data_IF_032829048064
#
_entry.id   IF_032829048064
#
_cell.length_a   1.000
_cell.length_b   1.000
_cell.length_c   1.000
_cell.angle_alpha   90.00
_cell.angle_beta   90.00
_cell.angle_gamma   90.00
#
_symmetry.space_group_name_H-M   'P 1'
#
loop_
_entity.id
_entity.type
_entity.pdbx_description
1 polymer ?
#
# COMPACT_ATOMS: atom_id res chain seq x y z
N UNK A 1 22.48 2.94 -23.23
CA UNK A 1 21.94 1.84 -22.20
C UNK A 1 22.16 2.63 -20.86
N UNK A 2 21.04 3.27 -20.66
CA UNK A 2 20.82 3.95 -19.25
C UNK A 2 19.37 3.58 -18.55
N UNK A 3 19.90 2.90 -17.63
CA UNK A 3 19.01 2.38 -16.37
C UNK A 3 18.82 3.67 -15.72
N UNK A 4 17.56 4.63 -15.75
CA UNK A 4 17.66 5.81 -14.63
C UNK A 4 18.39 5.39 -13.15
N UNK A 5 18.77 5.83 -12.95
CA UNK A 5 19.84 5.03 -11.32
C UNK A 5 18.72 5.44 -10.38
N UNK A 6 18.20 5.82 -10.71
CA UNK A 6 16.80 6.24 -9.26
C UNK A 6 15.72 4.98 -8.98
N UNK A 7 16.08 4.04 -10.56
CA UNK A 7 15.37 2.68 -9.88
C UNK A 7 16.31 1.60 -10.90
N UNK A 8 16.37 0.74 -9.22
CA UNK A 8 17.64 -0.33 -9.03
C UNK A 8 16.74 -1.85 -8.86
N UNK A 9 16.23 -2.74 -9.79
CA UNK A 9 16.28 -3.40 -9.52
C UNK A 9 17.06 -5.09 -9.21
N UNK A 10 17.54 -5.51 -8.17
CA UNK A 10 18.57 -6.50 -8.17
C UNK A 10 18.83 -7.94 -7.79
N UNK A 11 19.18 -8.69 -8.14
CA UNK A 11 18.89 -10.45 -8.29
C UNK A 11 20.18 -10.74 -7.49
N UNK A 12 20.21 -11.23 -5.72
CA UNK A 12 21.17 -11.79 -5.45
C UNK A 12 22.41 -10.89 -4.61
N UNK A 13 22.05 -9.73 -4.07
CA UNK A 13 23.30 -8.73 -3.36
C UNK A 13 22.99 -9.03 -1.85
N UNK A 14 24.16 -8.16 -1.27
CA UNK A 14 24.16 -8.08 0.10
C UNK A 14 23.09 -6.29 -0.18
N UNK A 15 22.53 -5.54 0.86
CA UNK A 15 22.37 -5.00 0.70
C UNK A 15 23.49 -3.59 0.85
N UNK A 16 24.69 -3.95 1.44
CA UNK A 16 25.40 -2.68 2.14
C UNK A 16 25.97 -2.80 0.93
N UNK A 17 26.27 -3.49 -0.18
CA UNK A 17 26.74 -2.77 -2.05
C UNK A 17 26.07 -1.10 -2.17
N UNK A 18 25.12 -1.23 -1.90
CA UNK A 18 23.89 -0.05 -2.35
C UNK A 18 24.26 1.70 -1.52
N UNK A 19 25.23 1.09 -0.82
CA UNK A 19 25.75 2.73 0.17
C UNK A 19 25.74 3.79 -0.93
N UNK A 20 26.80 3.78 -2.36
CA UNK A 20 27.01 5.18 -2.80
C UNK A 20 25.74 5.07 -3.35
N UNK A 21 24.47 4.18 -3.05
CA UNK A 21 23.10 4.65 -4.29
C UNK A 21 22.33 5.71 -3.43
N UNK A 22 22.26 7.03 -2.89
CA UNK A 22 21.98 7.84 -2.26
C UNK A 22 20.94 7.89 -2.77
N UNK A 23 20.35 8.40 -4.14
CA UNK A 23 19.33 9.37 -4.91
C UNK A 23 18.64 7.69 -5.35
N UNK A 24 18.80 6.61 -4.52
CA UNK A 24 17.93 5.66 -5.25
C UNK A 24 16.33 5.63 -4.40
N UNK A 25 15.12 5.53 -5.39
CA UNK A 25 14.06 6.01 -5.31
C UNK A 25 13.06 4.66 -4.74
N UNK A 26 13.47 3.57 -5.85
CA UNK A 26 12.98 2.39 -5.95
C UNK A 26 13.83 1.29 -5.67
N UNK A 27 13.97 0.34 -4.98
CA UNK A 27 14.53 -0.77 -5.25
C UNK A 27 13.55 -1.93 -5.14
N UNK A 28 13.83 -2.88 -5.88
CA UNK A 28 13.95 -4.58 -6.07
C UNK A 28 14.69 -5.77 -5.68
N UNK A 29 14.59 -5.99 -4.71
CA UNK A 29 15.15 -7.08 -4.32
C UNK A 29 14.13 -8.41 -3.64
N UNK A 30 12.95 -8.44 -4.19
CA UNK A 30 12.30 -9.66 -3.60
C UNK A 30 13.22 -10.50 -4.56
N UNK A 31 12.57 -12.22 -4.11
CA UNK A 31 12.92 -13.30 -4.13
C UNK A 31 14.51 -13.43 -4.00
N UNK A 32 15.22 -13.04 -3.04
CA UNK A 32 16.34 -13.78 -2.79
C UNK A 32 16.83 -14.13 -1.57
N UNK A 33 18.26 -14.09 -0.92
CA UNK A 33 18.05 -14.85 0.54
C UNK A 33 18.51 -13.73 1.63
N UNK A 34 17.50 -12.60 1.69
CA UNK A 34 18.30 -11.80 2.55
C UNK A 34 17.53 -11.93 4.40
N UNK A 35 18.30 -11.67 5.04
CA UNK A 35 18.10 -12.40 6.72
C UNK A 35 17.86 -11.04 7.24
N UNK A 36 18.20 -10.00 6.83
CA UNK A 36 18.90 -8.80 7.76
C UNK A 36 17.88 -7.32 6.43
N UNK A 37 18.04 -6.66 6.99
CA UNK A 37 17.80 -5.29 6.42
C UNK A 37 18.75 -3.94 6.18
N UNK A 38 19.67 -4.49 6.35
CA UNK A 38 21.31 -3.88 6.64
C UNK A 38 21.41 -3.32 5.32
N UNK A 39 21.62 -1.62 5.41
CA UNK A 39 22.36 -0.78 3.90
C UNK A 39 21.21 -0.21 4.08
N UNK A 40 19.72 -0.45 3.95
CA UNK A 40 18.54 0.55 3.56
C UNK A 40 18.78 2.21 4.48
N UNK A 41 19.86 1.95 5.39
CA UNK A 41 19.35 3.16 6.53
C UNK A 41 20.75 4.14 5.47
N UNK A 42 21.18 3.96 4.63
CA UNK A 42 22.11 4.16 3.51
C UNK A 42 21.48 4.94 2.42
N UNK A 43 19.91 4.43 1.89
CA UNK A 43 18.91 4.97 0.94
C UNK A 43 18.23 6.11 1.38
N UNK A 44 19.05 7.11 1.66
CA UNK A 44 18.14 8.37 2.30
C UNK A 44 16.41 9.01 1.31
N UNK A 45 16.74 8.48 -0.21
CA UNK A 45 15.73 9.16 -0.76
C UNK A 45 14.41 7.42 -0.91
N UNK A 46 14.63 6.24 -0.81
CA UNK A 46 13.65 5.55 -1.07
C UNK A 46 12.67 5.83 -0.70
N UNK A 47 11.41 5.42 -1.29
CA UNK A 47 10.55 5.72 -1.78
C UNK A 47 9.62 4.53 -1.99
N UNK A 48 10.19 3.73 -2.57
CA UNK A 48 9.20 2.28 -2.87
C UNK A 48 10.17 1.23 -2.74
N UNK A 49 10.29 0.39 -1.96
CA UNK A 49 10.92 -1.54 -1.31
C UNK A 49 10.32 -2.15 -1.97
N UNK A 50 10.47 -3.14 -2.53
CA UNK A 50 10.28 -4.69 -2.29
C UNK A 50 11.58 -5.54 -2.00
N UNK A 51 11.47 -5.97 -1.25
CA UNK A 51 12.18 -7.10 -0.54
C UNK A 51 11.42 -8.60 -0.01
N UNK A 52 10.21 -8.14 -1.01
CA UNK A 52 8.94 -9.75 -0.78
C UNK A 52 9.55 -11.18 -0.81
N UNK A 53 9.49 -12.34 -0.59
CA UNK A 53 10.19 -13.56 -0.90
C UNK A 53 11.56 -13.86 -0.13
N UNK A 54 11.57 -13.00 0.86
CA UNK A 54 13.72 -13.40 1.50
C UNK A 54 13.44 -14.16 2.82
N UNK A 55 14.51 -13.82 3.84
CA UNK A 55 14.25 -14.33 5.06
C UNK A 55 14.57 -13.44 6.11
N UNK A 56 13.92 -12.48 5.82
CA UNK A 56 14.45 -11.11 6.48
C UNK A 56 13.44 -11.61 7.77
N UNK A 57 14.12 -11.57 8.91
CA UNK A 57 13.77 -11.81 10.47
C UNK A 57 14.57 -10.44 11.42
N UNK A 58 14.33 -8.95 11.21
CA UNK A 58 14.80 -8.06 11.82
C UNK A 58 14.42 -6.63 10.56
N UNK A 59 13.69 -5.51 11.58
CA UNK A 59 13.46 -4.67 10.42
C UNK A 59 14.52 -3.09 11.18
N UNK A 60 15.60 -3.15 11.47
CA UNK A 60 16.67 -2.34 12.57
C UNK A 60 16.82 -0.77 11.01
N UNK A 61 16.93 -1.44 10.34
CA UNK A 61 17.48 -0.27 9.01
C UNK A 61 16.13 0.25 8.98
N UNK A 62 14.93 -0.03 8.47
CA UNK A 62 13.59 0.50 8.25
C UNK A 62 13.19 0.87 9.21
N UNK A 63 13.89 0.69 10.59
CA UNK A 63 13.25 1.68 11.80
C UNK A 63 13.99 3.52 11.81
N UNK A 64 14.80 3.72 11.02
CA UNK A 64 15.33 4.46 10.58
C UNK A 64 14.20 5.68 9.88
N UNK A 65 13.48 4.72 8.84
CA UNK A 65 13.09 5.61 8.32
C UNK A 65 11.58 6.45 8.91
N UNK A 66 11.83 8.24 8.38
CA UNK A 66 10.05 8.16 9.09
C UNK A 66 8.86 8.47 8.43
N UNK A 67 9.69 8.01 7.21
CA UNK A 67 8.21 7.55 6.03
C UNK A 67 7.93 6.99 4.68
N UNK A 68 7.70 5.91 4.45
CA UNK A 68 8.12 5.35 3.14
C UNK A 68 6.55 5.77 2.34
N UNK A 69 6.65 4.92 1.06
CA UNK A 69 5.52 5.10 0.10
C UNK A 69 4.69 3.73 0.51
N UNK A 70 5.56 2.90 -0.95
CA UNK A 70 5.16 0.96 -0.98
C UNK A 70 6.45 0.38 -0.33
N UNK A 71 5.88 -0.54 0.78
CA UNK A 71 6.87 -1.15 1.58
C UNK A 71 6.10 -2.30 1.14
N UNK A 72 6.78 -3.57 0.76
CA UNK A 72 6.45 -4.90 0.39
C UNK A 72 7.54 -6.19 1.14
N UNK A 73 6.88 -6.62 2.44
CA UNK A 73 7.44 -7.40 3.26
C UNK A 73 7.09 -8.55 3.20
N UNK A 74 6.16 -9.20 2.68
CA UNK A 74 5.39 -10.24 1.99
C UNK A 74 6.36 -11.72 2.00
N UNK A 75 6.14 -12.62 2.52
CA UNK A 75 6.75 -13.98 2.23
C UNK A 75 7.95 -13.91 3.45
N UNK A 76 8.40 -13.63 4.17
CA UNK A 76 9.50 -13.86 5.09
C UNK A 76 9.18 -13.89 6.70
N UNK A 77 10.23 -13.93 7.39
CA UNK A 77 10.27 -14.13 8.63
C UNK A 77 9.99 -13.38 9.84
N UNK A 78 8.80 -12.26 9.57
CA UNK A 78 9.33 -11.36 10.67
C UNK A 78 7.78 -11.92 11.82
N UNK A 79 8.58 -11.26 12.50
CA UNK A 79 7.32 -11.61 14.21
C UNK A 79 6.89 -10.00 14.64
N UNK A 80 6.25 -9.97 15.85
CA UNK A 80 5.36 -8.65 16.03
C UNK A 80 6.38 -7.60 16.66
N UNK A 81 7.40 -8.18 17.60
CA UNK A 81 8.62 -7.47 18.24
C UNK A 81 9.34 -6.65 17.10
N UNK A 82 9.21 -6.96 15.74
CA UNK A 82 9.91 -6.67 14.42
C UNK A 82 9.19 -5.51 13.68
N UNK A 83 8.10 -5.65 14.26
CA UNK A 83 7.03 -4.44 13.52
C UNK A 83 7.03 -3.22 14.84
N UNK A 84 7.39 -3.62 16.11
CA UNK A 84 7.07 -2.42 17.09
C UNK A 84 8.25 -1.59 16.74
N UNK A 85 9.74 -1.69 15.95
CA UNK A 85 10.48 -1.20 15.96
C UNK A 85 10.25 -0.05 14.56
N UNK A 86 9.71 -0.35 13.82
CA UNK A 86 8.53 0.28 12.89
C UNK A 86 7.47 0.75 13.04
N UNK A 87 6.86 0.74 14.05
CA UNK A 87 5.80 1.64 14.65
C UNK A 87 5.80 3.39 14.28
N UNK A 88 6.62 3.84 15.13
CA UNK A 88 6.87 5.14 14.92
C UNK A 88 6.75 5.73 13.15
N UNK A 89 7.07 4.96 12.03
CA UNK A 89 7.48 5.20 10.84
C UNK A 89 5.88 5.05 10.05
N UNK A 90 5.82 6.13 9.11
CA UNK A 90 4.57 6.47 8.33
C UNK A 90 4.57 5.27 7.22
N UNK A 91 4.07 4.39 6.71
CA UNK A 91 4.04 3.65 5.34
C UNK A 91 2.45 3.99 5.36
N UNK A 92 2.52 4.41 3.71
CA UNK A 92 1.28 4.43 2.80
C UNK A 92 0.87 3.40 2.84
N UNK A 93 1.74 2.56 1.92
CA UNK A 93 1.41 0.95 1.62
C UNK A 93 2.31 -0.05 2.33
N UNK A 94 1.83 -0.43 3.31
CA UNK A 94 2.58 -1.83 3.54
C UNK A 94 2.30 -3.43 3.48
N UNK A 95 3.00 -4.68 3.08
CA UNK A 95 2.63 -5.93 2.65
C UNK A 95 2.75 -6.95 3.17
N UNK A 96 2.46 -7.36 4.02
CA UNK A 96 3.02 -8.16 5.19
C UNK A 96 2.65 -9.87 5.56
N UNK A 97 1.25 -10.13 4.73
CA UNK A 97 1.17 -11.22 4.04
C UNK A 97 2.35 -12.21 4.14
N UNK A 98 1.76 -13.53 5.02
CA UNK A 98 3.05 -14.55 4.25
C UNK A 98 4.12 -14.56 5.38
N UNK A 99 4.25 -13.72 5.66
CA UNK A 99 4.79 -14.37 7.29
C UNK A 99 4.07 -15.21 8.46
N UNK A 100 4.75 -16.35 8.40
CA UNK A 100 4.41 -17.17 9.51
C UNK A 100 4.26 -17.16 10.92
N UNK A 101 4.98 -16.47 11.61
CA UNK A 101 4.75 -15.84 12.52
C UNK A 101 3.38 -14.58 12.80
N UNK A 102 3.46 -13.88 12.24
CA UNK A 102 2.47 -13.31 12.40
C UNK A 102 0.96 -13.76 11.82
N UNK A 103 1.12 -14.24 10.96
CA UNK A 103 0.10 -15.33 9.78
C UNK A 103 -1.28 -16.29 10.73
N UNK A 104 -0.06 -16.80 11.75
CA UNK A 104 -0.55 -17.25 12.78
C UNK A 104 -1.96 -16.90 13.87
N UNK A 105 -1.38 -15.38 13.87
CA UNK A 105 -2.32 -14.77 14.57
C UNK A 105 -3.54 -14.50 13.70
N UNK A 106 -4.84 -15.28 14.56
CA UNK A 106 -6.72 -14.81 13.98
C UNK A 106 -6.84 -13.78 14.03
N UNK A 107 -6.38 -12.54 14.77
CA UNK A 107 -6.43 -11.15 14.90
C UNK A 107 -5.48 -10.72 13.44
N UNK A 108 -4.56 -11.31 13.09
CA UNK A 108 -3.16 -10.35 12.47
C UNK A 108 -4.04 -9.37 12.17
N UNK A 109 -5.16 -8.95 11.75
CA UNK A 109 -5.07 -7.57 10.88
C UNK A 109 -5.40 -6.68 12.37
N UNK A 110 -6.34 -6.96 13.12
CA UNK A 110 -6.48 -5.89 13.88
C UNK A 110 -4.91 -5.34 14.90
N UNK A 111 -4.87 -6.53 15.04
CA UNK A 111 -3.08 -6.81 15.55
C UNK A 111 -1.94 -5.79 14.79
N UNK A 112 -1.80 -5.82 13.59
CA UNK A 112 -1.14 -5.16 12.82
C UNK A 112 -1.50 -3.60 12.80
N UNK A 113 -2.75 -3.35 12.66
CA UNK A 113 -3.34 -2.27 12.80
C UNK A 113 -2.98 -1.03 14.36
N UNK A 114 -2.96 -2.18 15.06
CA UNK A 114 -2.58 -1.65 16.51
C UNK A 114 -0.97 -1.56 17.02
N UNK A 115 -0.63 -2.38 16.04
CA UNK A 115 1.65 -2.17 16.34
C UNK A 115 1.64 -1.22 15.48
N UNK A 116 1.05 -0.96 13.94
CA UNK A 116 0.97 0.53 12.85
C UNK A 116 0.73 1.24 13.02
N UNK A 117 0.24 2.29 13.89
CA UNK A 117 -1.20 3.20 13.60
C UNK A 117 -0.95 4.06 13.08
N UNK A 118 0.55 4.33 12.04
CA UNK A 118 0.12 5.31 11.23
C UNK A 118 0.59 4.72 9.42
N UNK A 119 -0.21 3.66 9.44
CA UNK A 119 -0.08 3.22 8.00
C UNK A 119 -0.96 3.61 7.41
N UNK A 120 -1.40 3.37 5.81
CA UNK A 120 -2.19 3.98 5.23
C UNK A 120 -3.26 2.79 4.52
N UNK A 121 -2.35 1.74 4.20
CA UNK A 121 -2.94 0.73 2.73
C UNK A 121 -2.12 -0.55 4.02
N UNK A 122 -3.07 -1.53 4.51
CA UNK A 122 -2.20 -2.88 4.79
C UNK A 122 -2.42 -3.75 4.02
N UNK A 123 -1.33 -4.90 3.01
CA UNK A 123 -1.88 -5.66 2.44
C UNK A 123 -3.10 -5.43 1.35
N UNK A 124 -2.62 -4.46 0.37
CA UNK A 124 -4.15 -3.77 -0.65
C UNK A 124 -4.92 -3.52 0.00
N UNK A 125 -5.16 -3.06 1.48
CA UNK A 125 -6.89 -2.92 1.90
C UNK A 125 -6.21 -1.26 2.66
N UNK A 126 -7.02 -0.33 2.56
CA UNK A 126 -7.33 0.81 2.95
C UNK A 126 -7.51 1.06 4.57
N UNK A 127 -6.64 1.10 5.23
CA UNK A 127 -7.08 1.35 6.96
C UNK A 127 -7.84 2.51 7.48
N UNK A 128 -9.09 2.40 7.25
CA UNK A 128 -10.32 3.24 7.63
C UNK A 128 -10.15 3.82 8.61
N UNK A 129 -10.63 4.92 9.04
CA UNK A 129 -11.08 5.71 10.22
C UNK A 129 -11.85 4.64 11.24
N UNK A 130 -13.17 3.63 10.52
CA UNK A 130 -13.95 2.98 11.11
C UNK A 130 -13.42 1.84 11.27
N UNK A 131 -12.55 0.99 10.65
CA UNK A 131 -11.78 0.35 11.09
C UNK A 131 -11.13 0.20 12.21
N UNK A 132 -10.34 1.61 11.96
CA UNK A 132 -9.63 1.97 13.19
C UNK A 132 -10.19 1.88 14.72
N UNK A 133 -11.52 2.67 14.44
CA UNK A 133 -12.02 2.56 15.40
C UNK A 133 -12.77 1.41 16.23
N UNK A 134 -13.18 0.50 15.31
CA UNK A 134 -13.21 -1.27 15.57
C UNK A 134 -12.16 -1.86 16.48
N UNK A 135 -10.99 -1.29 16.01
CA UNK A 135 -10.06 -1.98 16.88
C UNK A 135 -9.63 -1.49 18.33
N UNK A 136 -9.93 -0.38 18.45
CA UNK A 136 -9.95 0.18 19.53
C UNK A 136 -10.89 -0.82 20.11
N UNK A 137 -12.29 -0.92 19.70
CA UNK A 137 -13.24 -1.21 20.41
C UNK A 137 -13.29 -2.81 20.60
N UNK A 138 -12.13 -3.43 19.85
CA UNK A 138 -11.95 -5.02 20.19
C UNK A 138 -11.30 -5.06 21.02
N UNK A 139 -9.87 -4.21 21.59
CA UNK A 139 -9.31 -3.96 23.21
C UNK A 139 -9.99 -3.79 24.26
N UNK A 140 -10.92 -2.49 23.77
CA UNK A 140 -11.68 -2.97 25.20
C UNK A 140 -12.51 -3.72 25.55
N UNK A 141 -13.15 -4.18 24.61
CA UNK A 141 -14.04 -5.30 24.90
C UNK A 141 -12.97 -6.87 25.48
N UNK A 142 -12.17 -6.69 24.81
CA UNK A 142 -11.23 -8.14 25.24
C UNK A 142 -10.84 -7.71 26.52
N UNK A 143 -10.09 -6.76 26.93
CA UNK A 143 -9.72 -6.69 28.62
C UNK A 143 -11.14 -6.88 29.10
N UNK A 144 -12.47 -6.67 28.85
CA UNK A 144 -13.42 -7.23 29.73
C UNK A 144 -13.43 -8.65 29.78
N UNK A 145 -13.40 -9.74 28.98
CA UNK A 145 -13.18 -11.07 28.79
C UNK A 145 -12.63 -11.82 30.24
N UNK A 146 -13.05 -12.85 30.50
CA UNK A 146 -12.13 -13.53 31.17
C UNK A 146 -10.91 -14.64 30.77
N UNK A 147 -10.82 -14.24 29.41
CA UNK A 147 -9.28 -14.64 28.97
C UNK A 147 -9.35 -13.91 27.59
N UNK A 148 -8.55 -12.71 27.95
CA UNK A 148 -8.11 -11.58 26.74
C UNK A 148 -7.26 -12.27 26.15
N UNK A 149 -7.64 -11.26 24.59
CA UNK A 149 -6.99 -12.04 23.56
C UNK A 149 -5.55 -10.64 23.62
N UNK A 150 -5.12 -10.97 24.67
CA UNK A 150 -3.39 -10.09 24.97
C UNK A 150 -2.30 -10.00 23.98
N UNK A 151 -2.49 -9.10 22.66
CA UNK A 151 -0.64 -8.77 22.72
C UNK A 151 -0.98 -7.02 22.10
N UNK A 152 -2.26 -6.29 22.70
CA UNK A 152 -2.00 -5.05 23.33
C UNK A 152 -0.96 -4.56 23.04
N UNK A 153 0.35 -3.72 21.96
CA UNK A 153 1.42 -3.56 22.22
C UNK A 153 1.42 -2.60 23.36
N UNK A 154 1.86 -2.42 24.65
CA UNK A 154 1.67 -1.75 25.97
C UNK A 154 2.45 -0.38 25.45
N UNK A 155 2.54 1.03 26.57
CA UNK A 155 3.97 1.73 26.32
C UNK A 155 4.78 1.22 25.96
N UNK A 156 5.53 0.95 24.62
CA UNK A 156 6.23 0.24 24.42
C UNK A 156 7.70 1.24 24.87
N UNK A 157 8.81 0.58 25.03
CA UNK A 157 9.90 1.91 25.78
C UNK A 157 10.40 2.47 24.77
N UNK A 158 10.35 3.63 24.49
CA UNK A 158 11.17 4.06 23.31
C UNK A 158 12.51 4.26 23.95
N UNK A 159 12.73 3.30 23.03
CA UNK A 159 14.65 3.76 23.26
C UNK A 159 14.88 4.42 22.55
N UNK A 160 16.06 5.02 22.92
CA UNK A 160 16.74 6.15 22.77
C UNK A 160 16.80 6.69 21.34
N UNK A 161 16.92 5.71 20.23
CA UNK A 161 17.16 5.86 19.34
C UNK A 161 15.52 6.14 18.81
N UNK A 162 14.77 5.78 19.10
CA UNK A 162 13.00 6.31 18.92
C UNK A 162 13.16 7.30 19.40
N UNK A 163 13.45 8.12 20.61
CA UNK A 163 13.34 9.55 20.95
C UNK A 163 13.98 9.94 19.88
N UNK A 164 15.13 9.88 19.41
CA UNK A 164 16.59 11.06 18.88
C UNK A 164 15.55 11.07 16.93
N UNK A 165 14.67 10.26 16.41
CA UNK A 165 14.31 10.00 15.42
C UNK A 165 13.88 10.96 14.47
N UNK A 166 13.82 12.08 15.42
CA UNK A 166 13.25 13.40 15.01
C UNK A 166 14.63 14.17 14.54
N UNK A 167 15.73 13.64 15.21
CA UNK A 167 16.65 14.58 14.72
C UNK A 167 18.04 13.65 13.92
N UNK A 168 17.87 11.75 14.32
CA UNK A 168 18.60 11.23 13.37
C UNK A 168 18.23 10.09 12.30
N UNK A 169 16.72 9.97 12.42
CA UNK A 169 16.05 9.65 11.29
C UNK A 169 16.05 10.27 10.17
N UNK A 170 15.69 9.35 8.70
CA UNK A 170 15.85 9.40 7.58
C UNK A 170 15.18 10.25 7.25
N UNK A 171 14.83 11.86 6.51
CA UNK A 171 13.76 12.32 5.77
C UNK A 171 13.68 12.76 4.28
N UNK A 172 13.61 11.82 4.00
CA UNK A 172 13.63 11.77 1.93
C UNK A 172 12.67 13.44 2.05
N UNK A 173 12.86 13.70 0.41
CA UNK A 173 11.64 14.80 0.22
C UNK A 173 10.22 14.75 0.27
N UNK A 174 9.84 13.35 -0.26
CA UNK A 174 8.76 12.79 -0.21
C UNK A 174 8.24 12.55 1.07
N UNK A 175 9.09 12.55 2.18
CA UNK A 175 8.42 12.27 3.80
C UNK A 175 7.93 13.83 3.88
N UNK A 176 8.78 14.83 3.25
CA UNK A 176 8.46 16.46 3.79
C UNK A 176 7.24 16.53 3.34
N UNK A 177 6.84 16.25 1.89
CA UNK A 177 6.03 16.84 1.33
C UNK A 177 4.34 15.63 2.25
N UNK A 178 4.68 14.49 2.40
CA UNK A 178 3.68 14.04 2.99
C UNK A 178 3.34 14.58 4.55
N UNK A 179 4.31 15.34 5.08
CA UNK A 179 4.13 15.50 6.62
C UNK A 179 3.21 17.20 6.53
N UNK A 180 3.65 17.98 5.20
CA UNK A 180 3.20 18.77 4.83
C UNK A 180 1.43 18.90 4.67
N UNK A 181 1.30 17.69 3.90
CA UNK A 181 -0.19 17.19 3.21
C UNK A 181 -1.01 16.63 4.24
N UNK A 182 -0.38 15.65 5.16
CA UNK A 182 -0.82 15.17 5.93
C UNK A 182 -0.23 15.19 7.14
N UNK A 183 -0.56 15.98 8.00
CA UNK A 183 0.58 15.97 8.99
C UNK A 183 -0.05 14.78 10.68
N UNK A 184 0.99 14.48 11.10
CA UNK A 184 0.81 13.17 11.97
C UNK A 184 0.10 13.63 13.27
N UNK A 185 -0.38 15.15 13.64
CA UNK A 185 -1.72 15.07 14.54
C UNK A 185 -2.85 15.40 13.96
N UNK A 186 -2.64 15.20 12.41
CA UNK A 186 -4.57 15.39 12.18
C UNK A 186 -4.99 14.25 12.60
N UNK A 187 -6.94 14.21 12.40
CA UNK A 187 -7.46 13.32 13.50
C UNK A 187 -8.10 12.36 12.20
N UNK A 188 -7.70 11.31 12.11
CA UNK A 188 -8.31 10.32 11.42
C UNK A 188 -10.00 10.58 11.26
N UNK A 189 -10.35 10.87 10.08
CA UNK A 189 -11.77 11.22 9.72
C UNK A 189 -12.07 10.42 8.46
N UNK A 190 -13.03 10.68 7.97
CA UNK A 190 -13.89 10.20 7.19
C UNK A 190 -13.20 10.65 5.47
N UNK A 191 -12.90 12.03 5.75
CA UNK A 191 -12.74 12.94 4.56
C UNK A 191 -10.77 12.53 4.87
N UNK A 192 -10.05 12.19 5.36
CA UNK A 192 -8.72 11.66 5.53
C UNK A 192 -8.49 10.52 4.77
N UNK A 193 -9.96 9.51 4.92
CA UNK A 193 -9.60 8.72 4.27
C UNK A 193 -9.79 8.94 2.54
N UNK A 194 -10.62 9.46 2.08
CA UNK A 194 -11.01 10.07 0.97
C UNK A 194 -9.93 10.61 0.41
N UNK A 195 -9.10 11.82 0.87
CA UNK A 195 -7.95 12.31 0.34
C UNK A 195 -6.41 10.94 0.55
N UNK A 196 -6.71 10.14 1.40
CA UNK A 196 -5.41 9.12 1.61
C UNK A 196 -5.80 8.04 0.02
N UNK A 197 -7.19 7.86 -0.07
CA UNK A 197 -7.13 6.69 -1.30
C UNK A 197 -6.97 7.50 -2.12
N UNK A 198 -7.31 8.88 -2.56
CA UNK A 198 -7.17 9.72 -3.87
C UNK A 198 -5.63 9.65 -3.84
N UNK A 199 -4.44 10.27 -2.70
CA UNK A 199 -3.51 9.74 -2.98
C UNK A 199 -2.48 8.71 -3.58
N UNK A 200 -2.98 7.33 -2.99
CA UNK A 200 -2.95 6.06 -3.04
C UNK A 200 -3.17 5.83 -4.89
N UNK A 201 -4.77 6.11 -5.36
CA UNK A 201 -4.80 6.22 -6.61
C UNK A 201 -3.79 6.89 -7.44
N UNK A 202 -3.43 8.17 -7.06
CA UNK A 202 -2.14 9.26 -7.92
C UNK A 202 -0.93 8.15 -7.97
N UNK A 203 -0.75 7.67 -6.62
CA UNK A 203 0.48 7.06 -6.80
C UNK A 203 0.65 5.67 -7.98
N UNK A 204 -0.74 4.86 -7.68
CA UNK A 204 -0.90 3.87 -8.74
C UNK A 204 -0.75 4.20 -10.29
N UNK A 205 -1.48 5.24 -10.45
CA UNK A 205 -1.63 5.82 -12.31
C UNK A 205 -0.04 6.52 -12.24
N UNK A 206 0.64 7.13 -11.67
CA UNK A 206 2.64 7.01 -11.58
C UNK A 206 3.20 6.22 -11.66
N UNK A 207 2.80 4.60 -11.23
CA UNK A 207 3.44 3.33 -11.68
C UNK A 207 3.22 2.96 -12.85
N UNK A 208 1.93 3.35 -13.48
CA UNK A 208 1.33 2.70 -14.63
C UNK A 208 2.03 3.52 -15.83
N UNK A 209 2.24 5.26 -15.69
CA UNK A 209 2.99 5.72 -16.31
C UNK A 209 4.55 5.78 -16.89
N UNK A 210 5.06 5.23 -15.28
CA UNK A 210 6.70 4.99 -15.46
C UNK A 210 6.78 3.49 -16.12
N UNK A 211 6.07 2.49 -16.23
CA UNK A 211 6.16 1.72 -16.45
C UNK A 211 5.97 1.35 -18.27
N UNK A 212 4.88 2.64 -18.86
CA UNK A 212 4.80 2.45 -20.15
C UNK A 212 6.29 3.52 -20.48
N UNK A 213 6.86 4.57 -19.67
CA UNK A 213 8.34 5.32 -20.36
C UNK A 213 9.18 4.14 -20.02
N UNK A 214 9.30 3.15 -18.92
CA UNK A 214 10.30 2.28 -19.10
C UNK A 214 9.76 1.12 -20.31
N UNK A 215 8.79 0.81 -20.34
CA UNK A 215 8.90 -0.16 -21.49
C UNK A 215 8.88 -0.15 -22.85
N UNK A 216 9.39 1.05 -22.82
CA UNK A 216 9.33 1.65 -24.67
C UNK A 216 7.94 1.43 -25.15
N UNK A 217 6.39 1.59 -24.55
CA UNK A 217 5.85 0.79 -25.08
C UNK A 217 4.67 1.80 -25.15
N UNK A 218 3.85 2.24 -26.63
CA UNK A 218 3.14 3.04 -26.69
C UNK A 218 1.82 3.06 -25.57
N UNK A 219 1.20 4.67 -25.19
CA UNK A 219 0.40 4.43 -24.22
C UNK A 219 -0.30 3.53 -24.57
N UNK A 220 -1.54 2.82 -23.71
CA UNK A 220 -2.42 2.58 -24.08
C UNK A 220 -3.54 3.53 -24.54
N UNK A 221 -4.47 3.67 -26.09
CA UNK A 221 -5.40 4.76 -26.26
C UNK A 221 -6.23 4.87 -25.64
N UNK A 222 -6.36 5.82 -24.61
CA UNK A 222 -7.82 6.01 -24.10
C UNK A 222 -7.22 6.07 -21.72
N UNK A 223 -6.15 5.96 -22.30
CA UNK A 223 -5.59 5.95 -20.40
C UNK A 223 -4.72 6.92 -20.24
N UNK A 224 -5.38 8.16 -19.81
CA UNK A 224 -4.45 9.63 -19.93
C UNK A 224 -3.93 9.59 -17.88
N UNK A 225 -3.34 10.81 -18.13
CA UNK A 225 -2.66 10.36 -16.83
C UNK A 225 -3.38 10.76 -15.53
N UNK A 226 -4.76 10.99 -15.81
CA UNK A 226 -5.74 11.57 -14.37
C UNK A 226 -6.45 10.70 -14.71
N UNK A 227 -6.78 9.13 -15.50
CA UNK A 227 -7.60 8.78 -15.92
C UNK A 227 -7.81 7.29 -14.40
N UNK A 228 -7.43 6.93 -13.45
CA UNK A 228 -7.95 7.01 -12.17
C UNK A 228 -8.52 7.53 -11.32
N UNK A 229 -8.03 8.90 -11.10
CA UNK A 229 -8.67 9.93 -10.48
C UNK A 229 -10.19 10.51 -11.07
N UNK A 230 -10.22 10.73 -12.38
CA UNK A 230 -11.58 10.52 -13.52
C UNK A 230 -12.38 9.69 -12.71
N UNK A 231 -12.01 8.32 -12.80
CA UNK A 231 -12.59 7.15 -12.44
C UNK A 231 -12.97 7.10 -10.83
N UNK A 232 -12.67 7.62 -9.76
CA UNK A 232 -12.89 7.92 -8.65
C UNK A 232 -14.07 8.87 -8.98
N UNK A 233 -13.74 10.02 -9.25
CA UNK A 233 -15.04 11.21 -9.71
C UNK A 233 -16.14 10.29 -9.95
N UNK A 234 -15.97 9.47 -10.78
CA UNK A 234 -17.39 8.94 -11.93
C UNK A 234 -17.91 8.31 -11.01
N UNK A 235 -17.01 7.04 -10.35
CA UNK A 235 -17.39 6.68 -8.99
C UNK A 235 -18.62 6.70 -8.21
N UNK A 236 -18.56 8.45 -8.16
CA UNK A 236 -19.62 8.97 -6.67
C UNK A 236 -20.98 9.36 -7.42
N UNK A 237 -20.82 9.03 -8.59
CA UNK A 237 -21.92 9.23 -9.45
C UNK A 237 -22.41 7.87 -10.00
N UNK A 238 -21.92 6.96 -10.40
CA UNK A 238 -22.33 5.84 -10.96
C UNK A 238 -21.78 3.93 -10.19
N UNK A 239 -21.57 3.74 -8.86
CA UNK A 239 -21.04 3.17 -7.84
C UNK A 239 -21.52 1.83 -8.63
N UNK A 240 -22.49 1.36 -9.38
CA UNK A 240 -22.79 0.03 -9.43
C UNK A 240 -21.62 -0.35 -10.64
N UNK A 241 -21.69 0.83 -12.14
CA UNK A 241 -21.28 0.32 -13.09
C UNK A 241 -19.61 0.11 -12.66
N UNK A 242 -18.87 1.18 -11.79
CA UNK A 242 -17.82 1.20 -11.24
C UNK A 242 -17.16 -0.04 -10.10
N UNK A 243 -18.67 -0.57 -9.95
CA UNK A 243 -18.09 -2.06 -8.86
C UNK A 243 -18.21 -3.42 -9.95
N UNK A 244 -19.21 -3.29 -10.86
CA UNK A 244 -18.93 -4.13 -12.13
C UNK A 244 -17.71 -4.30 -13.17
N UNK A 245 -17.04 -2.94 -12.89
CA UNK A 245 -15.55 -3.21 -14.06
C UNK A 245 -14.72 -3.74 -12.53
N UNK A 246 -14.76 -2.71 -11.77
CA UNK A 246 -14.01 -4.02 -10.50
C UNK A 246 -13.95 -5.56 -10.62
N UNK A 247 -15.24 -6.29 -10.25
CA UNK A 247 -15.48 -7.42 -10.51
C UNK A 247 -15.11 -8.20 -11.96
N UNK A 248 -15.10 -7.53 -13.03
CA UNK A 248 -14.15 -7.93 -14.07
C UNK A 248 -12.70 -7.91 -14.15
N UNK A 249 -12.20 -7.01 -13.52
CA UNK A 249 -11.03 -6.47 -13.56
C UNK A 249 -10.58 -7.58 -12.79
N UNK A 250 -11.15 -8.48 -11.49
CA UNK A 250 -10.83 -9.49 -10.81
C UNK A 250 -10.73 -10.73 -11.03
N UNK A 251 -12.32 -10.44 -12.55
CA UNK A 251 -11.87 -11.65 -12.66
C UNK A 251 -10.75 -11.97 -14.08
N UNK A 252 -10.72 -11.37 -14.43
CA UNK A 252 -9.46 -11.39 -15.94
C UNK A 252 -8.01 -11.50 -14.76
N UNK A 253 -8.18 -11.43 -13.57
CA UNK A 253 -6.58 -12.05 -12.93
C UNK A 253 -6.55 -13.53 -12.95
N UNK A 254 -7.79 -14.12 -12.64
CA UNK A 254 -7.81 -15.70 -12.78
C UNK A 254 -7.85 -15.96 -13.88
N UNK A 255 -8.60 -15.32 -14.85
CA UNK A 255 -8.74 -15.97 -16.30
C UNK A 255 -8.14 -15.44 -17.29
N UNK A 256 -7.43 -15.69 -18.20
CA UNK A 256 -6.98 -15.51 -19.40
C UNK A 256 -7.66 -15.27 -20.45
N UNK A 257 -8.83 -13.91 -20.20
CA UNK A 257 -9.97 -14.13 -21.21
C UNK A 257 -8.88 -13.13 -22.60
N UNK A 258 -9.43 -13.55 -23.70
CA UNK A 258 -9.29 -12.94 -24.76
C UNK A 258 -9.56 -11.45 -25.39
N UNK A 259 -9.17 -10.88 -25.77
CA UNK A 259 -9.52 -9.44 -25.78
C UNK A 259 -10.75 -9.08 -26.51
N UNK A 260 -10.83 -9.72 -27.67
CA UNK A 260 -12.17 -10.03 -28.37
C UNK A 260 -13.59 -9.95 -27.54
N UNK A 261 -13.21 -11.04 -26.80
CA UNK A 261 -14.25 -11.42 -25.52
C UNK A 261 -14.57 -10.35 -24.94
N UNK A 262 -13.11 -9.74 -24.47
CA UNK A 262 -13.60 -8.25 -23.07
C UNK A 262 -14.43 -7.89 -24.10
N UNK A 263 -13.69 -7.35 -25.14
CA UNK A 263 -14.48 -6.24 -25.40
C UNK A 263 -15.81 -6.06 -25.84
N UNK A 264 -16.19 -7.18 -26.01
CA UNK A 264 -17.78 -7.95 -26.21
C UNK A 264 -18.68 -8.15 -24.84
N UNK A 265 -17.76 -8.42 -24.07
CA UNK A 265 -18.67 -8.68 -22.43
C UNK A 265 -18.62 -6.62 -22.39
N UNK A 266 -18.20 -5.98 -22.85
CA UNK A 266 -17.94 -4.66 -22.09
C UNK A 266 -19.02 -4.06 -22.95
N UNK A 267 -19.24 -4.74 -24.27
CA UNK A 267 -20.01 -3.67 -24.89
C UNK A 267 -21.60 -3.79 -24.23
N UNK A 268 -21.69 -5.25 -23.93
CA UNK A 268 -22.80 -6.33 -24.10
C UNK A 268 -23.33 -5.57 -22.50
N UNK A 269 -22.76 -5.19 -21.43
CA UNK A 269 -23.04 -4.98 -20.25
C UNK A 269 -23.18 -3.09 -20.28
N UNK A 270 -22.73 -2.65 -21.25
CA UNK A 270 -22.74 -1.30 -21.20
C UNK A 270 -21.52 -0.54 -20.42
N UNK A 271 -20.48 -1.26 -20.30
CA UNK A 271 -19.31 -0.74 -19.65
C UNK A 271 -17.86 -0.34 -20.28
N UNK A 272 -18.21 -0.87 -21.55
CA UNK A 272 -17.37 -0.35 -22.84
C UNK A 272 -17.10 1.39 -22.19
N UNK A 273 -17.55 2.20 -21.88
CA UNK A 273 -17.48 3.56 -21.14
C UNK A 273 -18.29 3.82 -20.33
N UNK A 274 -17.52 4.02 -19.06
CA UNK A 274 -18.09 4.79 -17.84
C UNK A 274 -18.04 6.15 -17.39
N UNK A 275 -19.20 6.95 -17.73
CA UNK A 275 -18.95 8.41 -17.60
C UNK A 275 -18.41 8.71 -19.32
N UNK A 276 -17.54 9.60 -19.29
CA UNK A 276 -16.28 9.60 -20.64
C UNK A 276 -15.05 9.01 -20.92
N UNK A 277 -15.41 7.56 -19.72
CA UNK A 277 -13.78 6.71 -19.59
C UNK A 277 -13.85 5.48 -20.57
N UNK A 278 -13.38 5.41 -21.29
CA UNK A 278 -12.96 3.73 -21.99
C UNK A 278 -12.58 3.31 -21.15
N UNK A 279 -13.20 1.76 -20.61
CA UNK A 279 -13.13 0.85 -19.57
C UNK A 279 -11.69 -0.10 -19.84
N UNK A 280 -11.89 -0.57 -21.16
CA UNK A 280 -11.02 -1.34 -21.98
C UNK A 280 -9.41 -1.30 -22.01
N UNK A 281 -8.67 -0.26 -21.73
CA UNK A 281 -7.44 0.08 -21.31
C UNK A 281 -7.09 -0.41 -20.18
N UNK A 282 -8.00 -0.44 -19.02
CA UNK A 282 -7.60 -1.75 -17.72
C UNK A 282 -6.84 -2.89 -18.10
N UNK A 283 -7.91 -3.52 -18.77
CA UNK A 283 -7.77 -4.56 -19.05
C UNK A 283 -6.72 -5.05 -19.86
N UNK A 284 -5.95 -4.36 -20.66
CA UNK A 284 -4.63 -4.65 -21.19
C UNK A 284 -3.28 -4.20 -20.42
N UNK A 285 -3.90 -3.56 -19.35
CA UNK A 285 -2.29 -3.67 -18.38
C UNK A 285 -1.95 -5.22 -17.98
N UNK A 286 -0.91 -5.07 -17.73
CA UNK A 286 0.22 -6.09 -17.14
C UNK A 286 -0.65 -6.39 -15.74
N UNK A 287 -0.66 -7.47 -15.52
CA UNK A 287 -1.10 -7.93 -14.39
C UNK A 287 -0.79 -7.61 -12.89
N UNK A 288 0.27 -7.38 -12.89
CA UNK A 288 0.90 -6.19 -11.83
C UNK A 288 0.28 -4.74 -11.36
N UNK A 289 0.00 -4.19 -12.32
CA UNK A 289 -0.47 -2.68 -12.72
C UNK A 289 -2.02 -2.82 -12.34
N UNK A 290 -2.51 -3.73 -13.37
CA UNK A 290 -4.29 -4.42 -13.05
C UNK A 290 -4.17 -4.40 -12.05
N UNK A 291 -3.76 -5.66 -10.45
CA UNK A 291 -3.93 -5.80 -9.20
C UNK A 291 -3.84 -4.42 -8.51
N UNK A 292 -2.77 -3.62 -8.54
CA UNK A 292 -2.69 -1.99 -8.47
C UNK A 292 -4.55 -1.38 -8.41
N UNK A 293 -4.33 -1.27 -9.82
CA UNK A 293 -5.81 -0.74 -10.22
C UNK A 293 -7.12 -1.68 -9.20
N UNK A 294 -7.14 -2.53 -9.00
CA UNK A 294 -8.04 -3.65 -8.02
C UNK A 294 -7.89 -3.09 -6.73
N UNK A 295 -7.05 -3.11 -6.01
CA UNK A 295 -7.07 -2.97 -4.74
C UNK A 295 -7.33 -1.48 -4.53
N UNK A 296 -7.25 -0.23 -5.58
CA UNK A 296 -7.93 1.27 -5.45
C UNK A 296 -9.11 1.36 -6.01
N UNK A 297 -9.86 0.70 -6.51
CA UNK A 297 -11.07 0.31 -6.64
C UNK A 297 -12.11 -0.39 -5.56
N UNK A 298 -11.14 -1.69 -5.33
CA UNK A 298 -11.42 -2.15 -3.92
C UNK A 298 -11.49 -1.14 -2.71
N UNK A 299 -10.71 -0.35 -2.22
CA UNK A 299 -10.55 0.75 -1.36
C UNK A 299 -11.75 1.80 -1.83
N UNK A 300 -11.60 2.05 -2.81
CA UNK A 300 -13.03 2.83 -2.92
C UNK A 300 -14.38 2.07 -2.59
N UNK A 301 -14.28 1.56 -2.86
CA UNK A 301 -15.84 0.89 -2.44
C UNK A 301 -15.82 0.72 -1.05
N UNK A 302 -14.47 -0.04 -0.12
CA UNK A 302 -14.42 0.19 1.15
C UNK A 302 -14.80 1.66 2.07
N UNK A 303 -14.01 2.46 1.00
CA UNK A 303 -14.91 4.21 1.92
C UNK A 303 -16.22 4.28 1.54
N UNK A 304 -16.86 3.92 0.48
CA UNK A 304 -18.14 4.33 0.49
C UNK A 304 -19.06 3.38 1.14
N UNK A 305 -18.87 2.19 1.32
CA UNK A 305 -19.47 1.41 2.07
C UNK A 305 -19.25 1.67 4.12
N UNK A 306 -17.85 2.30 4.21
CA UNK A 306 -17.61 2.74 5.58
C UNK A 306 -18.31 4.37 5.96
N UNK A 307 -18.58 4.70 4.68
CA UNK A 307 -18.72 6.05 4.81
C UNK A 307 -20.80 5.80 4.99
N UNK A 308 -21.49 5.08 4.71
CA UNK A 308 -22.16 4.70 4.30
C UNK A 308 -23.42 4.15 5.53
N UNK A 309 -22.42 3.07 6.28
CA UNK A 309 -22.48 2.65 7.66
C UNK A 309 -22.98 3.82 8.83
N UNK A 310 -22.84 4.92 8.83
CA UNK A 310 -23.58 5.57 9.54
C UNK A 310 -24.66 6.23 9.61
N UNK A 311 -25.08 6.03 8.30
CA UNK A 311 -26.69 5.96 8.05
C UNK A 311 -27.71 5.27 9.01
N UNK A 312 -27.68 4.42 9.46
CA UNK A 312 -28.04 3.48 10.06
C UNK A 312 -28.29 3.96 11.63
N UNK A 313 -27.54 4.39 12.22
CA UNK A 313 -27.60 5.11 13.29
C UNK A 313 -28.46 5.60 14.24
N UNK A 314 -28.71 6.42 13.52
CA UNK A 314 -30.14 7.77 13.96
C UNK A 314 -31.67 7.42 13.87
#
# INVERSE_FOLDING_TARGET
MGKNPANVKVKAVELQKLEPCESLHWLIASKNKLQSDEGLENLKQLWYLDISNNEICGLSALSRYLALGTVILSNNNLRWMDLELIRHAHFLSISLHGNPLLDKDPYYRIHVIDCLPLIWELDGRLVTVTERLHVKQFFIDTELTKHPVRHKTGRAFKTTAIRNIGTEGIVSKQCKYIYSKFPMSETHTKHTDERRLRYLCNMVQGDIERWFEESHKKKVKGLTNTFLEELLEQRKRDVERCNMVLLLLVISLEFQLPTTLMKAVLGTVGLDLVGTLSTMPLFLLPRIHRTKVICVLLNAAKVDRDNNVVREIY
#
